data_IF_249157139626
#
_entry.id   IF_249157139626
#
_cell.length_a   1.000
_cell.length_b   1.000
_cell.length_c   1.000
_cell.angle_alpha   90.00
_cell.angle_beta   90.00
_cell.angle_gamma   90.00
#
_symmetry.space_group_name_H-M   'P 1'
#
loop_
_entity.id
_entity.type
_entity.pdbx_description
1 polymer ?
#
# COMPACT_ATOMS: atom_id res chain seq x y z
N UNK A 1 16.17 -8.92 -11.83
CA UNK A 1 14.87 -9.21 -11.72
C UNK A 1 14.72 -9.10 -9.81
N UNK A 2 13.32 -9.09 -9.94
CA UNK A 2 12.58 -9.73 -8.51
C UNK A 2 11.42 -9.56 -8.56
N UNK A 3 10.74 -8.70 -7.14
CA UNK A 3 9.22 -9.93 -7.36
C UNK A 3 8.72 -11.22 -6.43
N UNK A 4 7.50 -11.19 -5.94
CA UNK A 4 6.94 -12.33 -5.65
C UNK A 4 5.74 -13.13 -6.82
N UNK A 5 6.35 -14.00 -7.03
CA UNK A 5 5.30 -15.05 -7.74
C UNK A 5 3.83 -15.53 -6.79
N UNK A 6 3.02 -15.01 -7.83
CA UNK A 6 1.51 -15.22 -6.83
C UNK A 6 1.43 -16.67 -6.25
N UNK A 7 1.88 -17.55 -7.39
CA UNK A 7 1.79 -19.21 -6.81
C UNK A 7 3.28 -19.62 -7.73
N UNK A 8 3.15 -21.17 -7.10
CA UNK A 8 4.36 -21.86 -8.08
C UNK A 8 4.77 -21.96 -9.27
N UNK A 9 3.35 -21.54 -9.70
CA UNK A 9 3.22 -22.03 -11.64
C UNK A 9 4.17 -20.83 -12.18
N UNK A 10 4.68 -19.77 -11.03
CA UNK A 10 5.47 -18.67 -11.89
C UNK A 10 4.74 -17.71 -13.37
N UNK A 11 4.02 -17.71 -13.25
CA UNK A 11 3.44 -16.91 -14.75
C UNK A 11 2.98 -15.38 -14.49
N UNK A 12 2.48 -15.32 -12.78
CA UNK A 12 1.90 -13.56 -12.26
C UNK A 12 2.48 -13.63 -11.21
N UNK A 13 2.74 -12.20 -11.24
CA UNK A 13 3.44 -11.52 -10.00
C UNK A 13 2.06 -10.23 -9.33
N UNK A 14 1.88 -10.70 -8.18
CA UNK A 14 0.21 -10.00 -7.68
C UNK A 14 0.62 -9.27 -6.83
N UNK A 15 0.32 -7.66 -7.01
CA UNK A 15 -0.02 -6.97 -5.62
C UNK A 15 -0.32 -7.65 -4.06
N UNK A 16 -1.27 -8.51 -4.52
CA UNK A 16 -1.62 -9.33 -2.90
C UNK A 16 -0.63 -10.44 -2.38
N UNK A 17 0.64 -10.46 -3.22
CA UNK A 17 1.73 -10.93 -2.50
C UNK A 17 2.84 -10.03 -2.48
N UNK A 18 3.39 -9.25 -3.13
CA UNK A 18 4.34 -8.14 -3.00
C UNK A 18 3.59 -7.60 -1.79
N UNK A 19 2.95 -6.78 -1.89
CA UNK A 19 2.78 -5.21 -1.19
C UNK A 19 2.64 -5.81 0.76
N UNK A 20 2.16 -6.77 0.86
CA UNK A 20 1.86 -7.53 2.47
C UNK A 20 3.73 -8.23 2.58
N UNK A 21 3.76 -9.12 1.21
CA UNK A 21 5.44 -9.46 1.76
C UNK A 21 6.52 -8.18 1.93
N UNK A 22 6.54 -7.43 1.74
CA UNK A 22 6.83 -5.77 1.98
C UNK A 22 6.88 -5.54 3.30
N UNK A 23 5.44 -5.20 3.98
CA UNK A 23 5.16 -4.79 5.06
C UNK A 23 5.84 -6.32 6.10
N UNK A 24 5.08 -7.58 5.89
CA UNK A 24 5.85 -8.63 6.41
C UNK A 24 7.18 -8.56 6.47
N UNK A 25 7.83 -8.36 5.59
CA UNK A 25 9.57 -8.57 5.80
C UNK A 25 9.65 -7.16 7.04
N UNK A 26 9.24 -5.78 6.73
CA UNK A 26 9.36 -4.88 7.53
C UNK A 26 9.30 -5.05 8.84
N UNK A 27 8.06 -5.34 9.35
CA UNK A 27 7.66 -6.10 10.93
C UNK A 27 8.53 -6.58 11.04
N UNK A 28 9.22 -8.22 10.52
CA UNK A 28 10.00 -9.04 10.68
C UNK A 28 11.34 -7.93 11.26
N UNK A 29 11.54 -7.12 10.63
CA UNK A 29 12.87 -6.63 10.77
C UNK A 29 12.82 -5.74 12.38
N UNK A 30 11.29 -5.33 12.95
CA UNK A 30 11.23 -4.80 13.66
C UNK A 30 11.86 -5.57 15.01
N UNK A 31 10.57 -6.65 14.75
CA UNK A 31 10.47 -7.75 15.67
C UNK A 31 12.12 -8.57 16.00
N UNK A 32 13.04 -8.31 14.98
CA UNK A 32 14.26 -9.65 15.44
C UNK A 32 15.35 -8.67 15.24
N UNK A 33 15.07 -7.47 14.85
CA UNK A 33 16.57 -6.80 14.56
C UNK A 33 17.49 -7.01 13.67
N UNK A 34 17.25 -7.85 12.69
CA UNK A 34 17.76 -8.51 11.68
C UNK A 34 17.67 -7.77 10.65
N UNK A 35 18.73 -7.03 10.63
CA UNK A 35 18.31 -6.19 8.91
C UNK A 35 18.44 -6.34 7.24
N UNK A 36 18.67 -7.93 7.17
CA UNK A 36 18.13 -9.18 6.43
C UNK A 36 16.39 -8.64 5.88
N UNK A 37 15.83 -8.71 6.83
CA UNK A 37 14.55 -8.33 6.92
C UNK A 37 14.23 -7.16 5.96
N UNK A 38 14.97 -6.04 6.42
CA UNK A 38 14.17 -5.00 6.02
C UNK A 38 15.01 -4.37 4.81
N UNK A 39 16.28 -4.82 4.45
CA UNK A 39 16.53 -4.87 2.44
C UNK A 39 15.84 -6.19 1.79
N UNK A 40 15.02 -7.26 2.48
CA UNK A 40 13.97 -7.80 1.58
C UNK A 40 12.47 -6.80 1.22
N UNK A 41 12.44 -5.82 2.54
CA UNK A 41 11.43 -5.22 2.37
C UNK A 41 11.87 -4.23 1.32
N UNK A 42 12.78 -3.50 1.19
CA UNK A 42 12.98 -2.29 0.32
C UNK A 42 13.03 -3.03 -1.06
N UNK A 43 13.77 -4.14 -1.21
CA UNK A 43 13.78 -5.22 -2.70
C UNK A 43 12.51 -5.29 -3.28
N UNK A 44 11.57 -5.64 -2.33
CA UNK A 44 10.05 -6.48 -2.83
C UNK A 44 9.53 -5.39 -3.01
N UNK A 45 8.96 -4.13 -2.16
CA UNK A 45 8.63 -2.67 -2.50
C UNK A 45 8.94 -2.17 -3.70
N UNK A 46 10.29 -1.73 -3.55
CA UNK A 46 10.97 -0.87 -4.71
C UNK A 46 10.34 -2.22 -6.07
N UNK A 47 10.02 -2.99 -6.27
CA UNK A 47 9.94 -3.93 -7.30
C UNK A 47 8.39 -3.60 -8.11
N UNK A 48 7.47 -3.97 -6.50
CA UNK A 48 6.14 -3.54 -6.71
C UNK A 48 6.35 -2.63 -7.20
N UNK A 49 6.47 -1.17 -6.51
CA UNK A 49 6.38 0.59 -7.28
C UNK A 49 7.11 0.73 -8.18
N UNK A 50 8.10 -0.15 -9.45
CA UNK A 50 8.36 0.53 -10.64
C UNK A 50 7.48 -0.51 -11.14
N UNK A 51 6.84 -1.75 -10.62
CA UNK A 51 5.81 -2.16 -11.82
C UNK A 51 4.41 -2.34 -12.23
N UNK A 52 4.11 -2.11 -10.74
CA UNK A 52 2.60 -2.37 -10.36
C UNK A 52 1.89 -0.57 -10.11
N UNK A 53 3.10 0.19 -10.11
CA UNK A 53 2.70 1.67 -9.82
C UNK A 53 2.47 2.71 -10.46
N UNK A 54 1.46 3.74 -10.79
CA UNK A 54 1.15 4.46 -12.05
C UNK A 54 1.33 5.94 -11.02
N UNK A 55 2.82 6.17 -11.67
CA UNK A 55 2.83 7.54 -10.53
C UNK A 55 3.02 8.80 -11.04
N UNK A 56 1.86 8.31 -12.44
CA UNK A 56 0.95 9.80 -12.93
C UNK A 56 -0.38 9.90 -12.43
N UNK A 57 -0.85 9.06 -11.47
CA UNK A 57 -2.32 8.88 -11.36
C UNK A 57 -2.32 8.67 -9.95
N UNK A 58 -1.57 7.80 -9.42
CA UNK A 58 -1.23 7.09 -7.89
C UNK A 58 -2.48 5.02 -8.08
N UNK A 59 -2.42 5.31 -9.44
CA UNK A 59 -3.23 4.23 -9.30
C UNK A 59 -1.80 2.60 -8.94
N UNK A 60 -2.59 1.77 -8.52
CA UNK A 60 -1.59 0.38 -7.82
C UNK A 60 -2.44 -0.51 -8.82
N UNK A 61 -1.93 -1.59 -9.71
CA UNK A 61 -2.55 -2.71 -10.36
C UNK A 61 -2.54 -3.64 -9.65
N UNK A 62 -3.35 -4.39 -10.11
CA UNK A 62 -3.67 -6.07 -10.04
C UNK A 62 -2.48 -6.87 -9.93
N UNK A 63 -1.49 -6.77 -10.84
CA UNK A 63 -0.28 -7.54 -10.97
C UNK A 63 0.56 -7.38 -12.74
N UNK A 64 1.38 -8.06 -12.61
CA UNK A 64 2.19 -8.34 -13.88
C UNK A 64 2.61 -10.04 -14.29
N UNK A 65 1.86 -10.34 -15.38
CA UNK A 65 2.32 -11.65 -16.25
C UNK A 65 3.52 -11.51 -16.70
N UNK A 66 3.83 -12.93 -16.55
CA UNK A 66 5.47 -13.72 -16.83
C UNK A 66 5.84 -12.57 -18.08
N UNK A 67 5.23 -12.57 -18.72
CA UNK A 67 5.62 -11.95 -20.44
C UNK A 67 6.29 -10.68 -20.44
N UNK A 68 5.54 -9.89 -19.26
CA UNK A 68 5.88 -8.57 -18.41
C UNK A 68 4.43 -7.59 -19.28
N UNK A 69 3.09 -8.39 -19.45
CA UNK A 69 1.92 -7.09 -20.08
C UNK A 69 1.38 -7.13 -18.23
N UNK A 70 0.82 -5.95 -17.77
CA UNK A 70 0.26 -5.51 -16.74
C UNK A 70 -1.06 -5.94 -16.90
N UNK A 71 -1.71 -6.71 -15.92
CA UNK A 71 -3.42 -6.77 -15.12
C UNK A 71 -3.35 -5.00 -14.78
N UNK A 72 -3.86 -4.63 -15.49
CA UNK A 72 -4.84 -2.93 -15.12
C UNK A 72 -5.71 -3.05 -14.08
N UNK A 73 -6.98 -4.19 -13.71
CA UNK A 73 -7.45 -4.75 -12.74
C UNK A 73 -6.77 -3.50 -11.05
N UNK A 74 -7.62 -3.06 -10.32
CA UNK A 74 -7.52 -2.67 -9.43
C UNK A 74 -8.05 -2.70 -8.36
N UNK A 75 -8.06 -2.74 -7.43
CA UNK A 75 -9.07 -3.01 -5.79
C UNK A 75 -8.17 -2.57 -4.78
N UNK A 76 -9.22 -2.22 -3.42
CA UNK A 76 -8.87 -1.29 -2.81
C UNK A 76 -7.82 -1.82 -1.51
N UNK A 77 -7.58 -3.07 -1.80
CA UNK A 77 -6.31 -3.77 -0.88
C UNK A 77 -5.25 -3.34 -1.67
N UNK A 78 -5.25 -3.35 -2.76
CA UNK A 78 -3.94 -3.07 -3.61
C UNK A 78 -3.37 -1.78 -3.55
N UNK A 79 -4.40 -0.79 -3.30
CA UNK A 79 -3.90 0.88 -2.62
C UNK A 79 -3.76 0.93 -1.45
N UNK A 80 -4.39 0.06 -0.54
CA UNK A 80 -4.15 -0.23 1.27
C UNK A 80 -2.75 -0.44 1.70
N UNK A 81 -2.25 -2.10 0.72
CA UNK A 81 -1.32 -2.53 1.47
C UNK A 81 0.10 -1.61 0.79
N UNK A 82 -0.11 -1.16 -0.49
CA UNK A 82 1.04 -0.60 -0.92
C UNK A 82 1.21 0.71 -0.48
N UNK A 83 -0.10 2.00 0.26
CA UNK A 83 0.54 2.80 1.14
C UNK A 83 0.92 2.42 2.30
N UNK A 84 0.32 1.29 3.46
CA UNK A 84 1.19 0.71 4.08
C UNK A 84 2.93 0.17 3.72
N UNK A 85 3.39 -0.31 2.91
CA UNK A 85 4.23 -0.52 2.40
C UNK A 85 5.14 0.76 2.37
N UNK A 86 4.59 1.67 1.51
CA UNK A 86 5.36 2.46 1.74
C UNK A 86 5.22 3.57 2.94
N UNK A 87 4.40 3.83 3.79
CA UNK A 87 4.69 4.21 4.99
C UNK A 87 5.64 4.14 5.65
N UNK A 88 5.96 2.31 5.71
CA UNK A 88 6.95 2.09 6.42
C UNK A 88 8.42 2.13 6.04
N UNK A 89 8.57 2.53 4.92
CA UNK A 89 9.61 2.65 3.95
C UNK A 89 9.80 4.34 4.06
N UNK A 90 8.93 4.79 4.54
CA UNK A 90 9.44 6.54 4.65
C UNK A 90 8.92 7.43 3.57
N UNK A 91 8.04 6.39 2.71
CA UNK A 91 7.26 6.93 1.52
C UNK A 91 6.17 7.07 1.07
N UNK A 92 5.22 7.10 2.45
CA UNK A 92 3.93 7.26 2.98
C UNK A 92 3.20 8.64 2.70
N UNK A 93 3.69 10.09 2.64
CA UNK A 93 3.80 11.08 2.73
C UNK A 93 3.65 11.36 1.25
N UNK A 94 4.09 10.44 0.46
CA UNK A 94 4.57 10.86 -1.20
C UNK A 94 3.85 9.86 -2.18
N UNK A 95 4.03 8.68 -2.16
CA UNK A 95 3.71 7.65 -2.69
C UNK A 95 2.33 7.07 -2.04
N UNK A 96 2.39 6.67 -1.66
CA UNK A 96 1.63 6.28 -0.31
C UNK A 96 0.07 6.86 -0.15
N UNK A 97 0.41 8.17 -0.16
CA UNK A 97 -0.43 9.11 0.04
C UNK A 97 -1.02 9.77 -1.63
N UNK A 98 -0.36 9.44 -2.51
CA UNK A 98 -0.94 9.22 -4.20
C UNK A 98 -2.03 7.79 -4.04
N UNK A 99 -1.45 6.76 -3.51
CA UNK A 99 -2.51 5.52 -3.80
C UNK A 99 -3.53 6.04 -2.81
N UNK A 100 -3.49 6.56 -2.01
CA UNK A 100 -4.90 6.63 -1.23
C UNK A 100 -5.83 7.74 -1.53
N UNK A 101 -5.58 8.76 -2.39
CA UNK A 101 -6.02 9.89 -3.17
C UNK A 101 -6.44 9.08 -4.43
N UNK A 102 -5.87 8.30 -5.29
CA UNK A 102 -6.46 7.72 -6.23
C UNK A 102 -7.46 7.04 -5.83
N UNK A 103 -7.76 6.06 -4.79
CA UNK A 103 -8.41 5.55 -4.20
C UNK A 103 -9.75 5.92 -3.86
N UNK A 104 -9.41 7.20 -3.30
CA UNK A 104 -10.87 8.19 -3.00
C UNK A 104 -11.32 8.67 -4.37
N UNK A 105 -10.86 9.08 -4.99
CA UNK A 105 -11.16 9.56 -6.49
C UNK A 105 -12.12 8.98 -7.28
N UNK A 106 -11.08 7.45 -7.17
CA UNK A 106 -11.28 6.72 -8.00
C UNK A 106 -13.01 5.63 -7.61
N UNK A 107 -13.43 6.01 -6.29
CA UNK A 107 -14.55 6.10 -5.41
C UNK A 107 -15.90 6.86 -5.59
N UNK A 108 -16.86 6.61 -5.09
CA UNK A 108 -18.00 7.89 -4.95
C UNK A 108 -17.95 8.29 -3.80
N UNK A 109 -18.88 8.63 -3.44
CA UNK A 109 -19.21 9.12 -1.44
C UNK A 109 -19.01 7.48 -0.89
N UNK A 110 -18.34 6.32 -1.29
CA UNK A 110 -18.50 5.24 -0.48
C UNK A 110 -17.35 4.04 -1.19
N UNK A 111 -16.79 3.59 -0.59
CA UNK A 111 -15.45 2.30 -1.17
C UNK A 111 -16.32 1.60 -1.89
N UNK A 112 -15.76 0.87 -3.25
CA UNK A 112 -16.36 -0.10 -3.98
C UNK A 112 -16.99 -1.29 -3.17
N UNK A 113 -18.01 -1.52 -3.79
CA UNK A 113 -18.62 -3.29 -3.48
C UNK A 113 -18.38 -4.05 -4.19
N UNK A 114 -17.41 -5.20 -3.76
CA UNK A 114 -16.61 -6.62 -3.88
C UNK A 114 -17.87 -7.91 -4.09
N UNK A 115 -18.73 -7.30 -3.45
CA UNK A 115 -19.68 -8.52 -2.87
C UNK A 115 -19.51 -8.83 -1.26
N UNK A 116 -20.50 -10.02 -0.61
CA UNK A 116 -20.18 -10.04 0.67
C UNK A 116 -19.92 -11.81 1.02
N UNK A 117 -19.33 -12.28 -0.44
CA UNK A 117 -18.96 -13.49 -0.51
C UNK A 117 -17.94 -13.64 -0.91
N UNK A 118 -16.82 -14.70 -0.45
CA UNK A 118 -15.32 -15.13 -1.11
C UNK A 118 -14.37 -13.59 -0.86
N UNK A 119 -13.54 -14.05 -1.64
CA UNK A 119 -12.30 -12.85 -1.41
C UNK A 119 -12.48 -11.30 -1.23
N UNK A 120 -13.51 -10.91 -2.18
CA UNK A 120 -13.76 -9.51 -2.44
C UNK A 120 -14.22 -8.72 -1.14
N UNK A 121 -15.07 -9.69 -0.34
CA UNK A 121 -15.72 -9.48 0.76
C UNK A 121 -14.70 -8.51 1.75
N UNK A 122 -13.14 -8.94 2.04
CA UNK A 122 -12.18 -8.73 2.73
C UNK A 122 -11.54 -7.63 2.57
N UNK A 123 -11.53 -6.89 0.48
CA UNK A 123 -11.06 -5.89 0.70
C UNK A 123 -10.63 -4.48 0.89
N UNK A 124 -12.16 -4.02 1.28
CA UNK A 124 -11.66 -2.67 2.12
C UNK A 124 -11.62 -2.62 3.17
N UNK A 125 -11.82 -3.73 3.90
CA UNK A 125 -11.49 -4.03 5.34
C UNK A 125 -9.65 -4.19 5.83
N UNK A 126 -8.74 -4.51 4.41
CA UNK A 126 -7.66 -4.61 4.41
C UNK A 126 -7.35 -3.14 3.67
N UNK A 127 -8.25 -2.76 2.69
CA UNK A 127 -7.50 -0.88 2.74
C UNK A 127 -7.77 0.00 3.87
N UNK A 128 -9.05 -0.25 4.51
CA UNK A 128 -9.33 0.83 5.86
C UNK A 128 -7.71 0.72 6.92
N UNK A 129 -7.56 -0.23 7.03
CA UNK A 129 -5.99 -0.82 8.09
C UNK A 129 -4.75 -0.05 7.45
N UNK A 130 -4.51 0.01 6.23
CA UNK A 130 -3.53 0.87 5.72
C UNK A 130 -3.27 2.28 5.35
N UNK A 131 -4.88 2.39 5.06
CA UNK A 131 -4.94 3.90 4.79
C UNK A 131 -4.76 4.66 6.27
N UNK A 132 -5.75 4.37 7.38
CA UNK A 132 -5.78 4.46 8.18
C UNK A 132 -3.80 4.96 8.82
N UNK A 133 -3.19 4.06 9.17
CA UNK A 133 -1.91 4.06 9.20
C UNK A 133 -0.98 4.50 8.01
N UNK A 134 -1.18 4.74 7.16
CA UNK A 134 -0.30 5.53 6.05
C UNK A 134 -0.69 7.11 6.00
N UNK A 135 -1.91 7.36 6.64
CA UNK A 135 -2.51 8.50 6.58
C UNK A 135 -2.71 8.92 8.00
N UNK A 136 -2.16 8.65 9.60
CA UNK A 136 -1.90 8.87 10.56
C UNK A 136 -0.83 10.07 10.57
N UNK A 137 -0.28 10.48 9.44
CA UNK A 137 1.31 11.56 9.59
C UNK A 137 0.06 12.64 9.09
N UNK A 138 -1.20 12.38 7.99
CA UNK A 138 -1.77 13.45 7.53
C UNK A 138 -2.62 14.13 8.92
N UNK A 139 -3.15 13.17 9.37
CA UNK A 139 -3.58 13.49 11.04
C UNK A 139 -3.32 14.10 11.81
N UNK A 140 -2.14 13.37 11.85
CA UNK A 140 -1.22 14.26 12.99
C UNK A 140 -0.67 15.39 12.76
N UNK A 141 -0.25 16.05 11.50
CA UNK A 141 -0.28 17.53 10.79
C UNK A 141 -1.43 18.33 10.84
N UNK A 142 -2.45 17.68 10.72
CA UNK A 142 -4.05 18.56 11.22
C UNK A 142 -3.77 18.80 13.25
N UNK A 143 -3.70 17.82 13.60
CA UNK A 143 -3.70 17.79 14.83
C UNK A 143 -2.86 18.80 15.58
N UNK A 144 -1.35 18.57 15.11
CA UNK A 144 -0.46 19.57 15.79
C UNK A 144 -1.26 20.94 15.68
N UNK A 145 -1.38 21.46 13.87
CA UNK A 145 -1.51 22.32 13.91
C UNK A 145 -3.08 23.09 14.39
N UNK A 146 -3.69 22.27 15.31
CA UNK A 146 -4.66 22.82 16.06
C UNK A 146 -4.34 23.05 17.36
N UNK A 147 -3.41 22.22 17.41
CA UNK A 147 -2.99 22.07 19.04
C UNK A 147 -2.04 23.40 19.02
N UNK A 148 -1.13 23.66 18.01
CA UNK A 148 -0.77 25.24 17.99
C UNK A 148 -1.04 26.29 17.98
N UNK A 149 -2.60 26.47 17.39
CA UNK A 149 -3.47 27.26 17.22
C UNK A 149 -4.32 27.49 18.57
N UNK A 150 -4.88 26.51 19.39
CA UNK A 150 -5.24 26.67 20.65
C UNK A 150 -4.49 27.14 22.12
N UNK A 151 -3.22 27.31 21.96
CA UNK A 151 -2.58 27.62 22.90
C UNK A 151 -2.30 29.19 23.32
N UNK A 152 -3.36 29.83 24.13
CA UNK A 152 -3.39 31.30 24.53
C UNK A 152 -1.97 30.98 25.45
N UNK A 153 -1.04 31.91 25.37
CA UNK A 153 0.29 31.89 26.26
C UNK A 153 -0.87 32.29 27.43
N UNK A 154 -0.67 32.47 28.21
CA UNK A 154 -0.88 32.18 29.85
C UNK A 154 0.32 33.08 30.68
#
# INVERSE_FOLDING_TARGET
GGGIWWNTNNTYKASCVNFPAAIAAHLLYLALGDSSYETKSQAIYSWGKSNLFESSTGKVYDGKNSDGSVSTASYSYNQGTFAGAAYYLGEGSTVGWQSLDWQKNSSGSTLPVYGSTGDGAGFNGIFLRWAAKAGWDRIAGVRNAWRGATAPAW
#
